data_IF_299314452587
#
_entry.id   IF_299314452587
#
_cell.length_a   1.000
_cell.length_b   1.000
_cell.length_c   1.000
_cell.angle_alpha   90.00
_cell.angle_beta   90.00
_cell.angle_gamma   90.00
#
_symmetry.space_group_name_H-M   'P 1'
#
loop_
_entity.id
_entity.type
_entity.pdbx_description
1 polymer ?
#
# COMPACT_ATOMS: atom_id res chain seq x y z
N UNK A 1 -12.55 -14.52 -29.42
CA UNK A 1 -12.69 -14.50 -28.07
C UNK A 1 -12.85 -15.72 -27.66
N UNK A 2 -11.84 -16.18 -27.04
CA UNK A 2 -12.23 -16.70 -25.75
C UNK A 2 -12.86 -16.27 -24.77
N UNK A 3 -14.34 -17.31 -24.30
CA UNK A 3 -14.50 -16.89 -22.63
C UNK A 3 -14.17 -17.58 -21.94
N UNK A 4 -13.56 -17.66 -21.14
CA UNK A 4 -13.18 -18.66 -19.75
C UNK A 4 -14.63 -18.87 -19.33
N UNK A 5 -15.21 -20.39 -19.30
CA UNK A 5 -16.49 -20.70 -18.97
C UNK A 5 -16.12 -20.87 -17.36
N UNK A 6 -15.27 -21.21 -16.56
CA UNK A 6 -14.88 -21.04 -15.15
C UNK A 6 -14.62 -19.63 -14.36
N UNK A 7 -14.73 -18.67 -15.24
CA UNK A 7 -14.58 -16.88 -14.67
C UNK A 7 -15.17 -17.16 -13.46
N UNK A 8 -16.55 -17.33 -13.64
CA UNK A 8 -17.75 -17.10 -12.52
C UNK A 8 -16.98 -17.98 -11.36
N UNK A 9 -16.18 -19.53 -11.54
CA UNK A 9 -16.20 -20.18 -10.12
C UNK A 9 -14.71 -19.56 -9.54
N UNK A 10 -14.11 -18.85 -10.16
CA UNK A 10 -12.60 -17.94 -9.88
C UNK A 10 -12.99 -17.20 -9.31
N UNK A 11 -14.26 -16.55 -9.71
CA UNK A 11 -14.29 -15.45 -9.09
C UNK A 11 -14.19 -15.00 -7.77
N UNK A 12 -14.43 -15.83 -6.48
CA UNK A 12 -14.33 -15.54 -5.37
C UNK A 12 -12.79 -15.30 -4.87
N UNK A 13 -12.03 -15.61 -6.14
CA UNK A 13 -10.25 -15.81 -5.54
C UNK A 13 -10.13 -13.99 -5.82
N UNK A 14 -10.86 -13.80 -6.44
CA UNK A 14 -10.51 -12.33 -6.93
C UNK A 14 -11.50 -11.30 -6.36
N UNK A 15 -12.00 -11.54 -5.51
CA UNK A 15 -12.59 -10.56 -4.41
C UNK A 15 -11.74 -9.31 -4.12
N UNK A 16 -12.66 -8.28 -4.26
CA UNK A 16 -11.84 -6.82 -4.87
C UNK A 16 -11.63 -6.47 -3.12
N UNK A 17 -12.21 -6.84 -2.12
CA UNK A 17 -12.22 -6.09 -0.87
C UNK A 17 -10.62 -7.26 -0.35
N UNK A 18 -10.40 -8.28 -0.53
CA UNK A 18 -9.26 -8.92 -0.10
C UNK A 18 -7.99 -8.86 -0.78
N UNK A 19 -8.21 -9.57 -2.36
CA UNK A 19 -6.84 -9.76 -3.27
C UNK A 19 -6.72 -8.51 -4.21
N UNK A 20 -7.12 -7.49 -4.35
CA UNK A 20 -7.18 -6.46 -4.91
C UNK A 20 -5.70 -6.29 -5.27
N UNK A 21 -4.88 -5.86 -6.46
CA UNK A 21 -3.64 -5.61 -6.64
C UNK A 21 -3.17 -4.34 -5.74
N UNK A 22 -4.71 -3.40 -5.70
CA UNK A 22 -4.28 -2.08 -4.98
C UNK A 22 -4.45 -2.46 -3.66
N UNK A 23 -5.06 -3.05 -2.86
CA UNK A 23 -5.37 -3.43 -1.47
C UNK A 23 -4.06 -4.04 -0.95
N UNK A 24 -3.54 -5.58 -1.86
CA UNK A 24 -2.06 -5.39 -1.18
C UNK A 24 -0.79 -4.77 -1.26
N UNK A 25 -1.08 -3.38 -2.25
CA UNK A 25 -0.22 -2.81 -2.53
C UNK A 25 -0.11 -1.45 -1.49
N UNK A 26 -1.34 -0.87 -1.21
CA UNK A 26 -1.10 -0.64 -0.18
C UNK A 26 -0.89 -0.82 1.18
N UNK A 27 -0.88 -1.96 1.52
CA UNK A 27 -0.72 -2.67 3.02
C UNK A 27 1.17 -3.00 3.21
N UNK A 28 2.16 -2.53 1.97
CA UNK A 28 3.11 -3.38 2.11
C UNK A 28 4.13 -2.56 2.74
N UNK A 29 3.61 -1.81 2.99
CA UNK A 29 5.04 -0.20 4.01
C UNK A 29 4.09 -0.01 5.00
N UNK A 30 3.56 -0.75 6.19
CA UNK A 30 2.48 -0.83 7.16
C UNK A 30 3.50 0.37 8.14
N UNK A 31 2.54 1.65 8.23
CA UNK A 31 4.30 2.69 8.97
C UNK A 31 4.51 3.49 8.34
N UNK A 32 4.59 3.60 7.03
CA UNK A 32 5.76 4.45 6.24
C UNK A 32 5.42 6.12 6.23
N UNK A 33 3.73 6.02 6.69
CA UNK A 33 3.45 7.37 6.64
C UNK A 33 4.22 8.75 7.99
N UNK A 34 3.71 7.45 9.06
CA UNK A 34 4.61 7.53 10.26
C UNK A 34 5.95 7.89 10.45
N UNK A 35 6.65 6.90 9.76
CA UNK A 35 7.81 7.20 9.56
C UNK A 35 8.68 8.34 8.38
N UNK A 36 7.88 8.66 7.74
CA UNK A 36 8.20 9.94 7.08
C UNK A 36 8.38 11.14 7.50
N UNK A 37 6.94 11.46 8.68
CA UNK A 37 6.50 12.54 9.36
C UNK A 37 7.53 12.57 10.29
N UNK A 38 7.65 11.71 11.10
CA UNK A 38 8.84 11.66 12.17
C UNK A 38 10.00 11.84 11.51
N UNK A 39 10.72 11.13 10.82
CA UNK A 39 12.14 11.74 9.84
C UNK A 39 12.32 12.91 9.51
N UNK A 40 11.03 13.47 8.48
CA UNK A 40 10.68 14.98 8.21
C UNK A 40 10.82 16.01 9.49
N UNK A 41 10.53 15.88 10.43
CA UNK A 41 10.78 16.75 11.70
C UNK A 41 11.74 16.68 12.01
N UNK A 42 12.72 15.65 12.48
CA UNK A 42 13.86 15.62 12.96
C UNK A 42 15.08 16.52 12.23
N UNK A 43 14.95 15.93 10.64
CA UNK A 43 15.56 16.84 9.64
C UNK A 43 15.68 18.28 9.76
N UNK A 44 14.28 18.66 10.07
CA UNK A 44 14.08 20.25 10.03
C UNK A 44 14.60 20.72 11.31
N UNK A 45 13.95 19.80 12.10
CA UNK A 45 14.53 20.36 13.72
C UNK A 45 16.40 20.24 14.02
N UNK A 46 16.92 19.63 13.14
CA UNK A 46 18.68 19.44 13.32
C UNK A 46 18.86 20.47 12.40
N UNK A 47 18.44 20.37 11.22
CA UNK A 47 18.60 21.73 10.28
C UNK A 47 18.34 23.05 10.83
N UNK A 48 17.31 23.19 11.63
CA UNK A 48 17.62 24.57 12.48
C UNK A 48 17.95 25.08 13.54
N UNK A 49 18.43 23.68 14.33
CA UNK A 49 18.75 23.94 15.81
C UNK A 49 20.43 23.53 15.80
N UNK A 50 20.66 23.05 14.93
CA UNK A 50 22.44 22.30 14.89
C UNK A 50 22.96 22.89 13.20
N UNK A 51 23.24 23.68 13.27
CA UNK A 51 23.97 24.88 11.67
C UNK A 51 25.30 23.93 11.54
#
# INVERSE_FOLDING_TARGET
LYRDPWAKLEAWRKTPAYFSRRAMFGNMFPGFGIAVVAFSAYVAWDKLFNP
#
